data_IF_835402390097
#
_entry.id   IF_835402390097
#
_cell.length_a   1.000
_cell.length_b   1.000
_cell.length_c   1.000
_cell.angle_alpha   90.00
_cell.angle_beta   90.00
_cell.angle_gamma   90.00
#
_symmetry.space_group_name_H-M   'P 1'
#
loop_
_entity.id
_entity.type
_entity.pdbx_description
1 polymer ?
#
# COMPACT_ATOMS: atom_id res chain seq x y z
N UNK A 1 -8.97 -15.60 12.43
CA UNK A 1 -8.52 -14.88 12.38
C UNK A 1 -8.37 -14.88 11.22
N UNK A 2 -8.75 -13.29 10.05
CA UNK A 2 -8.40 -13.67 8.46
C UNK A 2 -7.09 -13.65 8.50
N UNK A 3 -6.03 -13.67 7.57
CA UNK A 3 -5.33 -12.90 7.35
C UNK A 3 -5.96 -12.36 5.52
N UNK A 4 -5.85 -10.91 5.52
CA UNK A 4 -6.48 -10.42 4.03
C UNK A 4 -5.21 -10.92 3.13
N UNK A 5 -5.02 -12.15 2.46
CA UNK A 5 -4.49 -12.34 1.22
C UNK A 5 -5.36 -11.68 0.43
N UNK A 6 -4.83 -10.70 0.03
CA UNK A 6 -5.25 -9.55 -1.10
C UNK A 6 -5.42 -11.23 -2.17
N UNK A 7 -6.41 -11.01 -3.27
CA UNK A 7 -6.60 -12.03 -3.81
C UNK A 7 -5.50 -12.51 -4.50
N UNK A 8 -5.27 -13.20 -4.43
CA UNK A 8 -3.87 -14.39 -5.33
C UNK A 8 -4.36 -14.89 -6.17
N UNK A 9 -4.56 -14.38 -7.17
CA UNK A 9 -4.62 -14.88 -8.52
C UNK A 9 -3.89 -15.51 -9.16
N UNK A 10 -4.30 -16.81 -9.74
CA UNK A 10 -3.38 -18.25 -10.19
C UNK A 10 -4.08 -18.12 -11.15
N UNK A 11 -3.40 -17.89 -12.59
CA UNK A 11 -3.62 -17.59 -14.08
C UNK A 11 -3.72 -19.60 -14.52
N UNK A 12 -4.07 -19.91 -15.22
CA UNK A 12 -4.33 -21.17 -15.96
C UNK A 12 -2.81 -22.06 -16.22
N UNK A 13 -2.08 -21.35 -16.45
CA UNK A 13 -0.76 -22.00 -16.52
C UNK A 13 0.15 -22.15 -14.91
N UNK A 14 -0.48 -21.95 -13.80
CA UNK A 14 0.06 -21.76 -12.56
C UNK A 14 1.20 -21.10 -11.96
N UNK A 15 0.88 -19.39 -12.98
CA UNK A 15 1.53 -18.54 -12.33
C UNK A 15 0.99 -17.46 -11.35
N UNK A 16 1.57 -16.78 -10.48
CA UNK A 16 1.05 -15.50 -10.12
C UNK A 16 2.00 -14.31 -10.35
N UNK A 17 0.69 -13.03 -11.10
CA UNK A 17 1.91 -12.22 -10.85
C UNK A 17 1.71 -11.01 -9.89
N UNK A 18 2.72 -10.20 -9.55
CA UNK A 18 2.23 -8.70 -9.17
C UNK A 18 1.46 -8.99 -7.62
N UNK A 19 1.40 -10.51 -6.97
CA UNK A 19 1.07 -10.30 -5.88
C UNK A 19 1.68 -9.33 -4.33
N UNK A 20 0.42 -8.49 -3.89
CA UNK A 20 1.32 -7.80 -2.85
C UNK A 20 0.70 -8.56 -1.43
N UNK A 21 2.45 -8.87 -1.17
CA UNK A 21 2.02 -9.62 0.13
C UNK A 21 3.11 -9.33 1.27
N UNK A 22 2.45 -9.18 2.11
CA UNK A 22 3.61 -9.39 3.41
C UNK A 22 4.22 -10.52 4.07
N UNK A 23 5.43 -10.05 4.18
CA UNK A 23 6.53 -10.86 4.37
C UNK A 23 7.32 -11.07 6.12
N UNK A 24 7.43 -11.83 6.99
CA UNK A 24 8.19 -11.75 8.16
C UNK A 24 10.02 -12.41 7.76
N UNK A 25 10.61 -11.83 7.93
CA UNK A 25 12.06 -11.55 7.77
C UNK A 25 12.45 -12.36 8.92
N UNK A 26 13.59 -13.20 8.98
CA UNK A 26 14.24 -14.22 9.91
C UNK A 26 14.11 -13.26 11.42
N UNK A 27 14.73 -12.04 11.20
CA UNK A 27 14.71 -11.26 12.61
C UNK A 27 13.44 -11.03 13.24
N UNK A 28 12.38 -11.50 12.38
CA UNK A 28 11.09 -10.99 12.65
C UNK A 28 10.38 -9.78 12.30
N UNK A 29 11.17 -8.89 11.61
CA UNK A 29 10.82 -7.77 10.78
C UNK A 29 9.66 -8.27 9.64
N UNK A 30 8.75 -7.18 9.32
CA UNK A 30 7.51 -6.99 8.75
C UNK A 30 7.89 -6.48 7.45
N UNK A 31 7.66 -7.15 6.21
CA UNK A 31 7.89 -6.25 5.56
C UNK A 31 7.16 -6.66 3.67
N UNK A 32 6.71 -5.45 3.01
CA UNK A 32 5.47 -5.20 2.38
C UNK A 32 6.55 -5.82 0.45
N UNK A 33 5.93 -7.04 -0.32
CA UNK A 33 6.37 -6.87 -1.63
C UNK A 33 5.52 -7.47 -2.54
N UNK A 34 5.50 -6.85 -3.63
CA UNK A 34 5.12 -7.58 -4.72
C UNK A 34 5.84 -9.20 -5.47
N UNK A 35 5.07 -9.97 -4.81
CA UNK A 35 5.31 -11.52 -5.39
C UNK A 35 4.97 -11.62 -6.90
N UNK A 36 5.93 -12.06 -7.54
CA UNK A 36 5.53 -12.95 -8.86
C UNK A 36 6.03 -14.66 -8.96
N UNK A 37 4.91 -15.52 -9.15
CA UNK A 37 5.78 -16.75 -9.16
C UNK A 37 5.77 -17.43 -10.47
N UNK A 38 6.65 -18.10 -11.07
CA UNK A 38 6.36 -18.88 -12.50
C UNK A 38 6.91 -20.34 -12.53
N UNK A 39 5.99 -21.04 -12.58
CA UNK A 39 6.19 -22.60 -12.39
C UNK A 39 7.09 -22.60 -14.25
N UNK A 40 8.34 -23.20 -13.76
CA UNK A 40 8.88 -23.70 -14.90
C UNK A 40 10.12 -25.24 -14.95
N UNK A 41 10.27 -25.99 -16.07
CA UNK A 41 11.24 -27.26 -15.77
C UNK A 41 12.18 -27.03 -15.59
N UNK A 42 13.27 -27.15 -14.82
CA UNK A 42 14.61 -26.86 -14.31
C UNK A 42 15.22 -28.05 -15.16
N UNK A 43 15.71 -28.83 -16.43
CA UNK A 43 16.18 -30.07 -16.89
C UNK A 43 15.26 -31.12 -16.43
N UNK A 44 15.08 -31.92 -15.48
CA UNK A 44 13.47 -32.73 -15.62
C UNK A 44 13.19 -32.46 -14.45
N UNK A 45 13.06 -31.62 -13.39
CA UNK A 45 12.44 -30.82 -12.66
C UNK A 45 11.71 -29.67 -12.48
N UNK A 46 10.50 -29.91 -11.96
CA UNK A 46 9.64 -29.04 -12.09
C UNK A 46 9.74 -28.18 -11.10
N UNK A 47 10.07 -26.76 -10.99
CA UNK A 47 10.83 -25.47 -10.22
C UNK A 47 9.63 -24.35 -10.34
N UNK A 48 9.59 -23.27 -9.16
CA UNK A 48 9.13 -22.20 -9.18
C UNK A 48 10.26 -21.06 -9.17
N UNK A 49 10.07 -20.31 -10.31
CA UNK A 49 11.27 -18.83 -10.37
C UNK A 49 10.07 -18.28 -9.13
N UNK A 50 10.38 -17.37 -8.26
CA UNK A 50 10.30 -16.77 -7.33
C UNK A 50 10.76 -15.02 -7.25
N UNK A 51 9.94 -13.85 -7.95
CA UNK A 51 10.49 -12.90 -8.12
C UNK A 51 9.70 -11.87 -6.91
N UNK A 52 10.33 -11.72 -6.13
CA UNK A 52 10.06 -10.70 -4.72
C UNK A 52 11.02 -9.24 -4.85
N UNK A 53 9.75 -8.06 -5.11
CA UNK A 53 9.85 -6.56 -5.38
C UNK A 53 9.62 -6.25 -4.33
N UNK A 54 10.67 -5.56 -3.11
CA UNK A 54 10.42 -5.01 -1.67
C UNK A 54 9.55 -3.69 -2.36
N UNK A 55 8.42 -3.25 -1.67
CA UNK A 55 7.74 -2.04 -1.55
C UNK A 55 7.38 -1.41 -0.49
N UNK A 56 8.20 -1.64 0.56
CA UNK A 56 7.96 -1.28 1.99
C UNK A 56 8.03 0.84 1.78
N UNK A 57 9.45 0.82 1.27
CA UNK A 57 9.63 2.02 0.92
C UNK A 57 8.97 2.83 -0.17
N UNK A 58 8.28 2.47 -0.87
CA UNK A 58 7.07 3.08 -1.37
C UNK A 58 5.63 3.01 -1.18
N UNK A 59 5.10 2.58 -0.08
CA UNK A 59 4.34 2.92 0.70
C UNK A 59 4.82 3.44 1.98
N UNK A 60 5.71 3.35 2.47
CA UNK A 60 5.97 4.86 3.56
C UNK A 60 6.15 5.71 2.37
N UNK A 61 6.46 5.88 1.67
CA UNK A 61 6.45 7.45 0.65
C UNK A 61 4.93 7.85 0.37
N UNK A 62 4.30 6.90 0.33
CA UNK A 62 2.52 6.73 -0.47
C UNK A 62 1.65 7.46 0.70
N UNK A 63 2.49 6.95 1.67
CA UNK A 63 1.55 7.43 3.35
C UNK A 63 2.07 9.14 3.60
N UNK A 64 3.55 9.04 3.57
CA UNK A 64 4.01 10.56 3.98
C UNK A 64 3.41 11.40 3.13
N UNK A 65 2.94 10.99 1.76
CA UNK A 65 2.34 12.44 1.07
C UNK A 65 1.06 12.62 1.43
N UNK A 66 0.54 11.10 1.53
CA UNK A 66 -0.87 10.79 1.79
C UNK A 66 -1.07 11.92 3.17
N UNK A 67 -0.39 11.69 4.43
CA UNK A 67 -0.31 12.63 5.68
C UNK A 67 -0.05 13.54 5.46
N UNK A 68 0.75 14.42 4.61
CA UNK A 68 1.28 15.77 4.33
C UNK A 68 -0.46 16.34 3.43
N UNK A 69 -1.22 15.99 2.67
CA UNK A 69 -2.40 15.84 1.78
C UNK A 69 -3.37 16.19 2.68
N UNK A 70 -3.72 15.03 4.24
CA UNK A 70 -4.81 15.22 4.69
C UNK A 70 -4.05 16.58 5.87
N UNK A 71 -3.47 16.32 6.35
CA UNK A 71 -2.98 17.78 6.98
C UNK A 71 -3.04 18.98 6.30
N UNK A 72 -2.76 18.88 5.47
CA UNK A 72 -3.15 20.07 4.51
C UNK A 72 -4.62 20.56 4.47
N UNK A 73 -5.68 19.39 4.24
CA UNK A 73 -6.93 19.79 3.94
C UNK A 73 -7.40 19.85 5.03
N UNK A 74 -7.06 19.41 6.23
CA UNK A 74 -7.60 19.32 7.37
C UNK A 74 -7.50 21.20 7.49
N UNK A 75 -6.12 21.85 7.76
CA UNK A 75 -6.19 23.53 7.95
C UNK A 75 -6.48 24.34 7.14
N UNK A 76 -7.32 23.55 5.74
CA UNK A 76 -8.05 24.48 4.89
C UNK A 76 -9.46 24.40 5.14
N UNK A 77 -9.84 23.22 5.90
CA UNK A 77 -10.91 23.10 6.06
C UNK A 77 -11.13 24.15 7.61
N UNK A 78 -10.43 24.00 8.39
CA UNK A 78 -10.52 24.64 9.55
C UNK A 78 -10.06 26.40 9.30
N UNK A 79 -9.51 26.60 8.04
CA UNK A 79 -9.16 27.99 7.74
C UNK A 79 -10.73 28.33 6.93
N UNK A 80 -10.92 27.96 6.59
CA UNK A 80 -12.82 27.78 6.02
C UNK A 80 -13.43 28.19 6.86
N UNK A 81 -13.53 27.35 7.88
CA UNK A 81 -14.53 27.05 8.97
C UNK A 81 -14.63 28.82 9.50
N UNK A 82 -13.19 29.05 10.11
CA UNK A 82 -12.88 30.40 11.02
C UNK A 82 -12.87 31.62 9.79
N UNK A 83 -12.75 31.33 8.98
CA UNK A 83 -13.00 32.67 8.19
C UNK A 83 -14.74 32.92 8.27
N UNK A 84 -15.54 31.88 7.81
CA UNK A 84 -16.93 32.33 7.98
C UNK A 84 -17.25 32.29 8.90
N UNK A 85 -17.11 32.43 10.14
CA UNK A 85 -17.20 32.45 11.84
C UNK A 85 -17.04 34.12 11.88
N UNK A 86 -15.48 34.65 11.36
CA UNK A 86 -15.12 35.57 11.36
C UNK A 86 -16.23 36.58 10.42
N UNK A 87 -16.02 36.27 9.44
CA UNK A 87 -16.93 37.30 8.07
C UNK A 87 -18.48 37.31 8.66
N UNK A 88 -19.09 36.37 9.39
CA UNK A 88 -20.65 36.57 9.91
C UNK A 88 -20.51 37.72 11.20
N UNK A 89 -19.61 37.28 12.00
CA UNK A 89 -19.29 38.14 13.10
C UNK A 89 -19.10 39.69 13.03
N UNK A 90 -18.54 40.00 11.84
CA UNK A 90 -18.34 41.22 10.88
C UNK A 90 -19.71 42.14 10.37
N UNK A 91 -20.51 40.83 9.51
CA UNK A 91 -21.71 41.41 9.26
C UNK A 91 -22.71 41.37 10.26
N UNK A 92 -22.80 40.77 11.75
CA UNK A 92 -23.63 41.09 12.39
C UNK A 92 -23.54 42.13 13.25
N UNK A 93 -22.86 42.87 13.00
CA UNK A 93 -22.39 44.58 13.52
C UNK A 93 -22.79 45.73 12.83
#
# INVERSE_FOLDING_TARGET
MSCPIADLYVDKEGSVSDAEIRLVRENGDEFWTLISLFPFVFGRQQATLVWLYVISDRLEQEKATQESHDASAEIEMLLRDTMRKHFRRICDL
#
